data_IF_690722793983
#
_entry.id   IF_690722793983
#
_cell.length_a   1.000
_cell.length_b   1.000
_cell.length_c   1.000
_cell.angle_alpha   90.00
_cell.angle_beta   90.00
_cell.angle_gamma   90.00
#
_symmetry.space_group_name_H-M   'P 1'
#
loop_
_entity.id
_entity.type
_entity.pdbx_description
1 polymer ?
#
# COMPACT_ATOMS: atom_id res chain seq x y z
N UNK A 1 8.83 14.04 21.21
CA UNK A 1 9.75 12.90 20.62
C UNK A 1 8.67 11.54 21.03
N UNK A 2 8.62 10.85 22.24
CA UNK A 2 7.82 9.51 22.56
C UNK A 2 6.84 9.43 21.90
N UNK A 3 5.69 10.22 22.63
CA UNK A 3 4.54 9.79 22.01
C UNK A 3 3.77 9.65 20.63
N UNK A 4 4.89 10.22 19.86
CA UNK A 4 4.38 10.35 18.56
C UNK A 4 5.18 9.08 17.91
N UNK A 5 5.86 8.25 18.86
CA UNK A 5 6.59 7.06 18.85
C UNK A 5 6.26 5.86 18.58
N UNK A 6 5.02 5.83 19.74
CA UNK A 6 3.98 4.51 19.88
C UNK A 6 3.24 4.87 19.07
N UNK A 7 2.26 6.31 18.61
CA UNK A 7 1.22 6.84 17.85
C UNK A 7 1.59 6.35 16.38
N UNK A 8 2.65 6.36 16.12
CA UNK A 8 2.98 5.61 14.82
C UNK A 8 3.03 4.63 14.43
N UNK A 9 3.56 3.63 15.44
CA UNK A 9 3.44 2.16 15.37
C UNK A 9 2.06 1.63 15.48
N UNK A 10 1.48 2.09 16.27
CA UNK A 10 -0.26 1.39 16.56
C UNK A 10 -0.95 1.97 15.51
N UNK A 11 -0.48 3.35 14.70
CA UNK A 11 -1.36 3.62 13.41
C UNK A 11 -0.77 2.93 12.19
N UNK A 12 0.35 2.56 12.25
CA UNK A 12 0.73 1.77 10.91
C UNK A 12 -0.04 0.44 10.91
N UNK A 13 0.36 -0.41 12.20
CA UNK A 13 -0.36 -1.71 12.59
C UNK A 13 -1.89 -1.50 12.34
N UNK A 14 -2.58 -0.83 12.98
CA UNK A 14 -4.02 -0.91 12.86
C UNK A 14 -4.14 -0.22 10.92
N UNK A 15 -3.99 0.50 10.83
CA UNK A 15 -4.25 0.98 9.22
C UNK A 15 -3.44 -0.62 8.48
N UNK A 16 -2.57 -0.75 8.30
CA UNK A 16 -2.48 -1.68 7.67
C UNK A 16 -3.20 -3.13 7.47
N UNK A 17 -3.94 -3.44 8.66
CA UNK A 17 -4.89 -4.43 9.00
C UNK A 17 -6.17 -4.39 8.04
N UNK A 18 -6.71 -2.79 8.66
CA UNK A 18 -8.24 -2.51 8.04
C UNK A 18 -8.21 -2.31 6.78
N UNK A 19 -6.64 -1.86 5.90
CA UNK A 19 -6.72 -1.68 4.52
C UNK A 19 -6.35 -3.06 3.82
N UNK A 20 -6.17 -4.22 4.51
CA UNK A 20 -6.17 -5.12 3.92
C UNK A 20 -7.06 -6.39 4.06
N UNK A 21 -7.20 -7.10 2.69
CA UNK A 21 -8.30 -7.90 2.42
C UNK A 21 -8.05 -8.91 1.68
N UNK A 22 -8.47 -10.71 0.79
CA UNK A 22 -8.15 -11.19 0.54
C UNK A 22 -7.41 -10.80 -0.87
N UNK A 23 -6.21 -11.13 -0.82
CA UNK A 23 -5.65 -10.68 -2.08
C UNK A 23 -5.21 -9.33 -2.29
N UNK A 24 -4.97 -8.66 -1.24
CA UNK A 24 -4.90 -7.02 -1.33
C UNK A 24 -4.56 -6.84 -0.28
N UNK A 25 -3.50 -5.55 0.02
CA UNK A 25 -3.02 -4.99 1.30
C UNK A 25 -1.35 -5.67 1.77
N UNK A 26 -0.94 -5.33 2.97
CA UNK A 26 0.04 -5.79 3.58
C UNK A 26 0.19 -7.34 4.21
N UNK A 27 1.00 -7.67 3.42
CA UNK A 27 2.34 -8.75 4.20
C UNK A 27 3.30 -8.18 4.61
N UNK A 28 3.64 -8.63 6.12
CA UNK A 28 5.21 -8.56 6.88
C UNK A 28 5.50 -9.76 6.42
N UNK A 29 6.76 -9.71 6.32
CA UNK A 29 7.64 -10.59 5.54
C UNK A 29 8.54 -10.67 6.51
N UNK A 30 8.98 -9.58 7.17
CA UNK A 30 10.07 -9.31 8.49
C UNK A 30 9.85 -8.31 9.42
N UNK A 31 9.81 -8.66 10.81
CA UNK A 31 10.19 -7.81 11.65
C UNK A 31 11.34 -7.82 12.78
N UNK A 32 12.31 -7.43 12.61
CA UNK A 32 13.13 -8.03 13.60
C UNK A 32 14.49 -6.88 14.29
N UNK A 33 14.98 -6.81 15.45
CA UNK A 33 15.75 -5.75 15.65
C UNK A 33 17.13 -5.79 14.57
N UNK A 34 17.90 -4.64 14.39
CA UNK A 34 18.77 -4.52 13.68
C UNK A 34 19.54 -3.40 14.19
N UNK A 35 20.90 -3.55 14.16
CA UNK A 35 21.93 -2.64 14.81
C UNK A 35 22.53 -2.16 13.05
N UNK A 36 23.02 -0.68 13.30
CA UNK A 36 23.65 -0.22 12.17
C UNK A 36 24.76 0.52 12.98
N UNK A 37 25.98 0.00 12.02
CA UNK A 37 27.44 0.76 12.62
C UNK A 37 27.54 2.11 12.73
N UNK A 38 26.54 3.04 12.19
CA UNK A 38 26.14 4.56 12.09
C UNK A 38 25.27 5.13 13.01
N UNK A 39 24.04 4.25 13.19
CA UNK A 39 22.82 4.80 13.69
C UNK A 39 22.77 4.05 15.25
N UNK A 40 23.27 2.72 15.13
CA UNK A 40 22.98 1.72 16.55
C UNK A 40 21.84 0.48 16.39
N UNK A 41 21.29 1.12 17.46
CA UNK A 41 20.03 -0.21 17.54
C UNK A 41 19.10 0.62 16.64
N UNK A 42 18.14 -0.67 16.03
CA UNK A 42 16.69 0.00 15.56
C UNK A 42 16.13 -1.45 15.05
N UNK A 43 15.00 -1.24 14.25
CA UNK A 43 14.20 -2.62 13.84
C UNK A 43 14.15 -2.62 12.34
N UNK A 44 14.42 -3.06 11.66
CA UNK A 44 14.07 -4.03 10.58
C UNK A 44 12.80 -4.04 10.01
N UNK A 45 12.18 -3.86 9.65
CA UNK A 45 10.75 -4.53 8.53
C UNK A 45 10.85 -4.06 6.73
N UNK A 46 10.41 -5.64 6.91
CA UNK A 46 9.82 -5.68 5.31
C UNK A 46 8.62 -5.93 5.12
N UNK A 47 7.60 -5.22 4.52
CA UNK A 47 6.47 -5.30 3.80
C UNK A 47 6.46 -5.85 2.33
N UNK A 48 5.39 -6.44 1.84
CA UNK A 48 4.53 -6.48 0.22
C UNK A 48 3.53 -6.44 0.56
N UNK A 49 2.98 -4.69 -0.47
CA UNK A 49 2.11 -3.89 -0.44
C UNK A 49 1.44 -4.62 -2.34
N UNK A 50 0.52 -5.20 -1.61
CA UNK A 50 -0.75 -5.79 -2.94
C UNK A 50 -1.74 -4.63 -3.15
N UNK A 51 -1.90 -4.07 -4.46
CA UNK A 51 -2.20 -3.03 -4.95
C UNK A 51 -3.45 -2.62 -5.84
N UNK A 52 -3.39 -4.28 -6.30
CA UNK A 52 -4.44 -4.48 -7.68
C UNK A 52 -5.60 -3.58 -8.02
N UNK A 53 -6.56 -3.61 -6.87
CA UNK A 53 -7.73 -2.91 -6.83
C UNK A 53 -7.41 -1.47 -6.78
N UNK A 54 -6.20 -0.98 -6.51
CA UNK A 54 -6.07 0.61 -5.69
C UNK A 54 -5.89 1.22 -6.65
N UNK A 55 -5.17 0.65 -7.57
CA UNK A 55 -4.26 1.62 -8.74
C UNK A 55 -5.57 2.45 -9.85
N UNK A 56 -4.90 3.60 -10.16
CA UNK A 56 -5.95 4.47 -10.88
C UNK A 56 -6.33 3.35 -12.18
N UNK A 57 -7.06 3.75 -12.92
CA UNK A 57 -7.32 2.95 -14.18
C UNK A 57 -6.18 2.93 -15.57
N UNK A 58 -5.42 4.33 -15.45
CA UNK A 58 -4.30 4.24 -16.85
C UNK A 58 -3.16 3.65 -16.11
N UNK A 59 -3.01 3.16 -15.02
CA UNK A 59 -2.09 2.62 -14.27
C UNK A 59 -2.00 1.05 -14.53
N UNK A 60 -3.71 0.73 -14.44
CA UNK A 60 -4.29 -0.59 -14.19
C UNK A 60 -3.74 -1.26 -15.71
N UNK A 61 -4.05 -0.20 -16.86
CA UNK A 61 -3.67 -0.49 -18.00
C UNK A 61 -2.30 -1.39 -18.52
N UNK A 62 -0.73 -0.21 -17.96
CA UNK A 62 0.34 -0.98 -17.96
C UNK A 62 0.79 -1.86 -17.27
N UNK A 63 0.61 -2.19 -15.63
CA UNK A 63 0.61 -3.18 -15.34
C UNK A 63 0.47 -4.84 -14.99
N UNK A 64 1.06 -5.32 -14.25
CA UNK A 64 0.48 -6.90 -14.75
C UNK A 64 -0.43 -7.22 -13.29
N UNK A 65 -1.30 -8.41 -13.97
CA UNK A 65 -2.16 -8.60 -12.58
C UNK A 65 -2.39 -8.93 -11.07
N UNK A 66 -0.54 -9.53 -11.55
CA UNK A 66 0.07 -10.02 -9.95
C UNK A 66 1.45 -9.42 -9.28
N UNK A 67 1.46 -8.28 -9.32
CA UNK A 67 2.56 -7.38 -8.95
C UNK A 67 2.83 -6.89 -7.13
N UNK A 68 3.60 -6.95 -6.71
CA UNK A 68 3.43 -6.02 -5.76
C UNK A 68 4.68 -4.79 -5.64
N UNK A 69 4.69 -3.96 -4.32
CA UNK A 69 5.44 -3.41 -3.53
C UNK A 69 6.13 -3.92 -2.38
N UNK A 70 7.66 -3.68 -2.62
CA UNK A 70 8.26 -3.95 -1.07
C UNK A 70 8.44 -2.78 -0.64
N UNK A 71 8.14 -2.77 0.66
CA UNK A 71 8.56 -1.73 1.42
C UNK A 71 10.10 -2.75 2.11
N UNK A 72 11.13 -1.93 2.33
CA UNK A 72 11.70 -2.44 3.57
C UNK A 72 12.24 -0.51 4.25
N UNK A 73 12.31 -0.84 5.41
CA UNK A 73 12.39 0.06 6.33
C UNK A 73 13.23 -0.20 7.39
N UNK A 74 13.87 0.87 7.70
CA UNK A 74 15.23 0.76 9.06
C UNK A 74 14.77 2.23 9.98
N UNK A 75 14.11 1.98 11.16
CA UNK A 75 13.88 2.63 12.19
C UNK A 75 14.76 2.21 13.34
N UNK A 76 15.85 3.67 13.35
CA UNK A 76 16.41 4.12 14.30
C UNK A 76 16.57 5.36 15.42
N UNK A 77 14.80 5.37 15.31
CA UNK A 77 14.20 6.40 15.59
C UNK A 77 14.73 7.52 16.81
N UNK A 78 15.23 8.30 16.87
CA UNK A 78 14.40 9.59 15.89
C UNK A 78 15.10 9.57 14.22
N UNK A 79 15.73 9.18 13.66
CA UNK A 79 16.40 8.86 12.56
C UNK A 79 15.33 7.19 11.82
N UNK A 80 14.95 7.66 9.97
CA UNK A 80 14.46 6.20 9.67
C UNK A 80 14.58 6.35 8.37
N UNK A 81 15.10 5.23 7.85
CA UNK A 81 15.04 4.95 6.59
C UNK A 81 13.80 4.04 5.67
N UNK A 82 13.49 4.66 4.60
CA UNK A 82 12.15 2.90 4.08
C UNK A 82 12.28 3.55 2.52
N UNK A 83 12.95 2.31 2.39
CA UNK A 83 12.80 1.47 0.46
C UNK A 83 11.54 1.10 0.10
N UNK A 84 10.83 2.19 -0.91
CA UNK A 84 10.41 0.79 -1.90
C UNK A 84 10.43 0.50 -3.20
N UNK A 85 10.54 -0.65 -3.53
CA UNK A 85 10.59 -1.17 -5.16
C UNK A 85 9.48 -1.91 -5.68
N UNK A 86 9.35 -2.05 -6.64
CA UNK A 86 8.27 -2.57 -7.29
C UNK A 86 8.79 -4.16 -7.96
N UNK A 87 8.09 -5.05 -7.43
CA UNK A 87 8.31 -6.57 -8.18
C UNK A 87 8.67 -6.65 -10.08
N UNK A 88 7.66 -6.11 -10.34
CA UNK A 88 7.87 -5.55 -11.89
C UNK A 88 8.41 -4.33 -12.59
N UNK A 89 8.62 -3.41 -11.89
CA UNK A 89 9.32 -1.98 -12.35
C UNK A 89 10.91 -1.77 -11.61
N UNK A 90 11.95 -2.96 -12.09
CA UNK A 90 13.05 -3.12 -11.13
C UNK A 90 13.88 -1.36 -11.64
N UNK A 91 13.67 -0.55 -11.87
CA UNK A 91 14.03 0.79 -12.24
C UNK A 91 12.81 2.04 -11.65
N UNK A 92 12.18 1.49 -10.92
CA UNK A 92 11.41 1.49 -10.22
C UNK A 92 11.97 2.17 -8.47
N UNK A 93 11.45 3.13 -7.96
CA UNK A 93 12.17 2.87 -6.17
C UNK A 93 11.27 4.57 -5.81
N UNK A 94 10.79 4.23 -4.43
CA UNK A 94 10.91 5.38 -4.06
C UNK A 94 11.83 5.27 -2.56
N UNK A 95 12.50 6.28 -2.23
CA UNK A 95 13.58 6.39 -1.00
C UNK A 95 13.19 7.92 -0.07
N UNK A 96 12.79 7.05 1.00
CA UNK A 96 11.86 8.19 2.53
C UNK A 96 13.21 8.27 3.72
N UNK A 97 13.45 9.31 3.64
CA UNK A 97 14.12 9.59 5.05
C UNK A 97 13.35 10.41 5.68
N UNK A 98 13.39 10.12 7.26
CA UNK A 98 12.60 11.00 7.73
C UNK A 98 13.49 10.96 9.27
N UNK A 99 12.98 12.08 9.45
CA UNK A 99 13.65 13.17 10.98
C UNK A 99 12.65 13.87 11.31
N UNK A 100 12.93 13.43 13.04
CA UNK A 100 11.36 14.14 14.04
C UNK A 100 12.08 14.73 15.06
N UNK A 101 11.38 16.16 14.91
CA UNK A 101 11.89 17.75 15.94
C UNK A 101 10.53 17.51 17.05
N UNK A 102 10.98 18.32 18.30
CA UNK A 102 10.03 18.90 18.77
C UNK A 102 9.84 20.41 18.51
N UNK A 103 8.94 20.69 17.02
CA UNK A 103 8.93 21.98 16.24
C UNK A 103 7.45 21.90 15.46
N UNK A 104 7.68 23.18 14.91
CA UNK A 104 6.37 23.58 14.34
C UNK A 104 6.19 23.59 12.61
N UNK A 105 7.90 22.62 11.96
CA UNK A 105 8.10 22.43 10.45
C UNK A 105 9.06 23.83 10.46
N UNK A 106 9.78 24.70 11.40
CA UNK A 106 10.41 25.69 11.42
C UNK A 106 11.82 25.30 10.88
N UNK A 107 12.48 23.63 10.76
CA UNK A 107 13.94 23.70 10.44
C UNK A 107 13.63 23.22 8.78
N UNK A 108 14.15 24.62 8.27
CA UNK A 108 14.56 24.26 6.56
C UNK A 108 15.69 23.60 6.62
N UNK A 109 16.87 23.40 7.48
CA UNK A 109 18.16 22.81 7.01
C UNK A 109 18.05 21.11 7.30
N UNK A 110 17.53 20.58 7.98
CA UNK A 110 17.27 19.25 8.41
C UNK A 110 17.78 18.24 7.71
N UNK A 111 17.43 18.35 6.40
CA UNK A 111 18.11 17.48 5.06
C UNK A 111 18.93 17.91 5.01
N UNK A 112 20.24 18.99 4.83
CA UNK A 112 20.98 19.49 4.22
C UNK A 112 22.32 18.63 4.00
N UNK A 113 22.15 17.49 4.93
CA UNK A 113 23.66 16.66 4.21
C UNK A 113 23.46 15.58 3.17
N UNK A 114 21.88 15.49 3.09
CA UNK A 114 21.26 14.30 2.24
C UNK A 114 20.71 14.81 1.24
N UNK A 115 20.80 16.56 0.84
CA UNK A 115 19.72 16.87 0.04
C UNK A 115 20.53 18.28 -0.89
N UNK A 116 21.80 18.59 0.15
CA UNK A 116 22.46 20.01 -0.09
C UNK A 116 22.08 20.49 -1.02
N UNK A 117 22.22 19.68 -2.41
CA UNK A 117 22.80 20.50 -3.90
C UNK A 117 21.40 20.28 -4.95
N UNK A 118 20.73 19.16 -4.15
CA UNK A 118 18.86 19.07 -5.07
C UNK A 118 18.46 20.28 -4.77
N UNK A 119 17.61 20.03 -6.26
CA UNK A 119 16.33 21.12 -5.75
C UNK A 119 15.07 20.31 -5.41
N UNK A 120 14.44 21.27 -4.32
CA UNK A 120 13.20 20.76 -3.20
C UNK A 120 11.74 21.36 -3.32
N UNK A 121 11.22 20.12 -3.45
CA UNK A 121 9.66 21.42 -3.27
C UNK A 121 9.21 21.01 -1.76
N UNK A 122 8.56 21.89 -0.88
CA UNK A 122 8.86 21.84 0.50
C UNK A 122 6.89 21.80 0.99
N UNK A 123 6.42 20.65 0.62
CA UNK A 123 5.20 20.74 0.64
C UNK A 123 4.47 20.52 2.27
N UNK A 124 4.04 20.94 3.06
CA UNK A 124 3.42 21.25 4.30
C UNK A 124 2.01 20.50 4.40
N UNK A 125 1.83 19.21 5.41
CA UNK A 125 1.03 18.63 5.37
C UNK A 125 0.09 19.32 6.59
N UNK A 126 -1.29 19.65 6.52
CA UNK A 126 -2.17 19.96 7.54
C UNK A 126 -3.07 19.06 7.79
N UNK A 127 -3.06 18.34 8.87
CA UNK A 127 -3.88 17.18 9.31
C UNK A 127 -5.41 17.78 9.27
N UNK A 128 -5.66 19.40 9.72
CA UNK A 128 -6.75 19.59 10.25
C UNK A 128 -7.51 20.05 8.89
N UNK A 129 -6.62 20.87 7.67
CA UNK A 129 -7.76 21.66 6.86
C UNK A 129 -7.17 20.93 5.29
N UNK A 130 -6.15 20.05 5.72
CA UNK A 130 -6.17 19.65 3.77
C UNK A 130 -6.68 18.58 3.48
N UNK A 131 -7.49 17.96 2.20
CA UNK A 131 -8.32 17.29 1.62
C UNK A 131 -8.17 16.15 1.62
N UNK A 132 -8.73 15.28 1.85
CA UNK A 132 -7.93 13.45 1.50
C UNK A 132 -9.40 13.56 0.32
N UNK A 133 -8.84 12.02 -0.36
CA UNK A 133 -10.34 11.65 -1.20
C UNK A 133 -11.05 11.07 -0.08
N UNK A 134 -12.16 11.32 -0.93
CA UNK A 134 -13.47 10.85 -0.10
C UNK A 134 -13.94 9.56 0.06
N UNK A 135 -13.21 8.87 -0.85
CA UNK A 135 -13.56 6.95 -0.12
C UNK A 135 -12.61 7.05 1.26
N UNK A 136 -11.90 7.51 1.42
CA UNK A 136 -11.15 7.66 2.74
C UNK A 136 -11.57 8.42 3.93
N UNK A 137 -12.30 9.09 3.63
CA UNK A 137 -13.34 9.89 4.33
C UNK A 137 -13.99 9.43 5.85
N UNK A 138 -13.33 9.17 7.52
CA UNK A 138 -14.20 8.82 8.15
C UNK A 138 -14.47 10.61 9.00
N UNK A 139 -15.56 10.70 9.54
CA UNK A 139 -15.50 11.86 10.34
C UNK A 139 -15.21 11.61 11.73
N UNK A 140 -15.34 10.48 11.93
CA UNK A 140 -14.56 10.25 13.34
C UNK A 140 -13.22 9.95 13.43
N UNK A 141 -12.17 10.17 11.84
CA UNK A 141 -10.80 10.41 11.74
C UNK A 141 -10.65 11.33 11.62
N UNK A 142 -11.73 12.68 11.96
CA UNK A 142 -11.43 14.45 11.22
C UNK A 142 -11.19 14.95 12.59
N UNK A 143 -9.80 15.51 12.67
CA UNK A 143 -9.31 16.17 13.49
C UNK A 143 -9.96 17.75 13.76
N UNK A 144 -10.80 18.16 12.83
CA UNK A 144 -11.63 18.91 13.35
C UNK A 144 -12.79 18.85 13.96
N UNK A 145 -13.24 17.52 14.14
CA UNK A 145 -14.65 16.84 14.65
C UNK A 145 -13.94 16.42 16.02
N UNK A 146 -13.13 15.43 15.63
CA UNK A 146 -12.41 14.88 16.87
C UNK A 146 -12.07 15.34 18.18
N UNK A 147 -12.39 15.17 19.24
CA UNK A 147 -11.98 15.80 20.69
C UNK A 147 -11.37 14.18 21.49
N UNK A 148 -10.05 14.25 22.11
CA UNK A 148 -9.41 12.91 22.95
C UNK A 148 -10.22 13.12 24.38
N UNK A 149 -10.90 11.78 24.80
CA UNK A 149 -11.28 12.32 26.26
C UNK A 149 -9.93 12.05 27.35
N UNK A 150 -9.14 10.93 27.06
CA UNK A 150 -8.09 10.98 27.37
C UNK A 150 -7.10 12.78 28.27
N UNK A 151 -6.83 13.07 26.57
CA UNK A 151 -6.12 14.46 26.31
C UNK A 151 -7.01 15.30 26.69
N UNK A 152 -7.99 15.40 26.21
CA UNK A 152 -8.54 17.11 26.22
C UNK A 152 -7.87 17.55 24.65
N UNK A 153 -7.33 16.57 24.01
CA UNK A 153 -7.08 17.45 22.70
C UNK A 153 -7.27 17.68 21.89
N UNK A 154 -7.88 18.82 21.03
CA UNK A 154 -8.66 18.90 19.85
C UNK A 154 -10.06 19.50 20.56
N UNK A 155 -11.07 19.99 19.24
CA UNK A 155 -11.04 19.94 17.95
C UNK A 155 -9.94 20.79 17.33
N UNK A 156 -9.13 20.74 16.03
CA UNK A 156 -8.13 21.38 15.51
C UNK A 156 -8.85 22.83 14.55
N UNK A 157 -8.63 23.54 15.02
CA UNK A 157 -9.06 24.75 14.08
C UNK A 157 -8.14 25.84 13.70
N UNK A 158 -8.24 26.37 12.32
CA UNK A 158 -7.76 26.85 12.02
C UNK A 158 -6.70 27.75 12.62
N UNK A 159 -5.31 27.75 12.40
CA UNK A 159 -4.02 28.13 13.14
C UNK A 159 -3.97 27.06 14.54
N UNK A 160 -4.20 26.00 14.60
CA UNK A 160 -4.21 24.74 15.62
C UNK A 160 -2.41 25.06 15.72
N UNK A 161 -1.76 24.70 14.48
CA UNK A 161 -0.43 25.22 15.08
C UNK A 161 0.24 25.74 15.98
N UNK A 162 -0.09 26.96 15.70
CA UNK A 162 0.43 28.05 16.80
C UNK A 162 0.26 28.35 18.12
N UNK A 163 -1.02 27.33 18.78
CA UNK A 163 -2.15 27.09 19.31
C UNK A 163 -2.20 26.13 21.22
N UNK A 164 -2.02 24.87 20.04
CA UNK A 164 -1.74 23.71 20.31
C UNK A 164 -0.26 23.16 20.95
N UNK A 165 -0.18 22.65 21.99
CA UNK A 165 0.88 21.87 22.75
C UNK A 165 0.21 20.42 23.26
N UNK A 166 0.96 19.65 23.67
CA UNK A 166 2.78 19.75 22.66
C UNK A 166 2.16 19.61 20.84
N UNK A 167 3.56 20.19 20.20
CA UNK A 167 3.50 19.43 19.08
C UNK A 167 5.04 19.33 18.41
N UNK A 168 5.08 18.82 17.59
CA UNK A 168 6.19 17.76 17.02
C UNK A 168 6.01 18.02 15.35
N UNK A 169 7.18 17.89 14.77
CA UNK A 169 7.64 17.97 13.17
C UNK A 169 8.08 16.55 12.52
N UNK A 170 7.28 15.87 11.68
CA UNK A 170 7.92 14.52 11.02
C UNK A 170 8.37 15.38 10.06
N UNK A 171 9.81 14.85 9.74
CA UNK A 171 10.04 16.21 8.32
C UNK A 171 10.55 14.93 7.36
N UNK A 172 9.87 14.53 6.32
CA UNK A 172 9.93 13.18 5.31
C UNK A 172 10.86 13.92 3.89
N UNK A 173 11.84 13.43 4.12
CA UNK A 173 12.29 13.67 2.38
C UNK A 173 12.15 12.39 1.96
N UNK A 174 11.56 12.42 0.60
CA UNK A 174 11.23 11.73 -0.87
C UNK A 174 11.69 12.22 -1.50
N UNK A 175 12.57 10.87 -2.58
CA UNK A 175 12.95 10.70 -3.48
C UNK A 175 12.28 9.67 -4.32
N UNK A 176 11.55 10.07 -5.45
CA UNK A 176 11.31 9.22 -6.28
C UNK A 176 11.78 9.13 -7.35
N UNK A 177 12.39 7.35 -8.18
CA UNK A 177 12.79 7.26 -9.26
C UNK A 177 12.04 6.45 -10.26
N UNK A 178 11.60 7.09 -11.56
CA UNK A 178 11.40 5.96 -12.46
C UNK A 178 11.66 6.71 -14.03
N UNK A 179 12.57 5.39 -13.96
CA UNK A 179 12.82 5.33 -15.25
C UNK A 179 12.38 4.36 -16.36
N UNK A 180 11.10 5.49 -17.09
CA UNK A 180 10.78 4.63 -18.01
C UNK A 180 10.36 5.93 -19.18
N UNK A 181 10.91 6.12 -20.67
CA UNK A 181 10.69 6.78 -21.47
C UNK A 181 9.36 7.16 -21.67
N UNK A 182 9.07 8.31 -21.27
CA UNK A 182 8.00 9.08 -21.65
C UNK A 182 6.86 8.97 -20.90
N UNK A 183 7.18 8.49 -19.97
CA UNK A 183 6.17 8.10 -18.50
C UNK A 183 6.85 8.72 -17.63
N UNK A 184 8.32 9.13 -16.87
CA UNK A 184 9.37 9.17 -15.76
C UNK A 184 8.42 10.38 -15.15
N UNK A 185 8.42 11.93 -15.72
CA UNK A 185 7.81 13.01 -14.89
C UNK A 185 6.32 12.43 -14.49
N UNK A 186 5.45 12.42 -15.36
CA UNK A 186 4.38 11.85 -14.60
C UNK A 186 3.75 11.00 -13.83
N UNK A 187 4.56 9.96 -13.67
CA UNK A 187 4.63 8.77 -12.78
C UNK A 187 5.23 8.90 -11.50
N UNK A 188 6.06 9.58 -11.68
CA UNK A 188 6.99 10.49 -10.04
C UNK A 188 6.26 11.21 -9.67
N UNK A 189 5.72 12.56 -10.43
CA UNK A 189 4.53 13.66 -9.70
C UNK A 189 3.37 12.46 -9.30
N UNK A 190 2.40 11.54 -9.56
CA UNK A 190 1.80 11.05 -9.36
C UNK A 190 1.65 10.35 -7.88
N UNK A 191 3.25 9.85 -8.41
CA UNK A 191 3.77 8.72 -6.57
C UNK A 191 3.59 9.99 -5.24
N UNK A 192 4.40 10.70 -5.66
CA UNK A 192 4.49 12.02 -4.80
C UNK A 192 3.16 12.61 -4.14
N UNK A 193 2.08 12.51 -5.05
CA UNK A 193 1.09 12.80 -4.63
C UNK A 193 0.48 11.50 -3.63
N UNK A 194 0.65 10.40 -4.05
CA UNK A 194 0.08 9.34 -3.08
C UNK A 194 0.97 9.16 -2.10
N UNK A 195 2.19 9.53 -2.44
CA UNK A 195 3.08 9.36 -0.63
C UNK A 195 2.35 10.41 0.28
N UNK A 196 2.36 11.55 -0.24
CA UNK A 196 1.24 12.67 0.31
C UNK A 196 0.36 12.45 0.88
N UNK A 197 -0.86 11.92 0.11
CA UNK A 197 -2.05 11.84 0.62
C UNK A 197 -1.94 10.57 1.69
N UNK A 198 -1.32 9.17 1.79
CA UNK A 198 -1.21 8.40 2.27
C UNK A 198 -0.55 8.91 3.43
N UNK A 199 0.38 10.10 3.64
CA UNK A 199 1.01 10.42 5.38
C UNK A 199 -0.14 11.34 5.63
N UNK A 200 -0.75 11.66 4.71
CA UNK A 200 -1.80 12.87 5.37
C UNK A 200 -3.05 11.92 6.44
N UNK A 201 -3.02 11.22 5.45
CA UNK A 201 -4.69 10.38 6.05
C UNK A 201 -3.91 10.10 7.33
N UNK A 202 -2.56 8.94 7.17
CA UNK A 202 -2.02 8.15 8.73
C UNK A 202 -1.85 8.78 9.68
N UNK A 203 -1.34 10.52 9.45
CA UNK A 203 -1.82 11.25 10.52
C UNK A 203 -2.74 11.69 11.07
N UNK A 204 -3.77 11.99 10.30
CA UNK A 204 -5.02 11.99 10.75
C UNK A 204 -5.52 11.11 11.68
N UNK A 205 -5.65 9.83 11.67
CA UNK A 205 -5.72 8.66 12.43
C UNK A 205 -5.06 8.73 13.63
N UNK A 206 -3.11 8.63 13.34
CA UNK A 206 -3.05 9.01 14.96
C UNK A 206 -3.08 9.39 15.59
N UNK A 207 -3.39 10.92 15.27
CA UNK A 207 -4.41 11.72 16.21
C UNK A 207 -5.29 11.47 16.32
N UNK A 208 -6.61 10.71 15.41
CA UNK A 208 -8.07 10.61 15.69
C UNK A 208 -7.76 9.11 16.88
N UNK A 209 -7.15 8.22 16.79
CA UNK A 209 -7.25 6.93 17.71
C UNK A 209 -6.24 7.47 18.55
N UNK A 210 -5.91 8.66 19.49
CA UNK A 210 -4.89 9.07 20.26
C UNK A 210 -5.25 8.39 21.52
N UNK A 211 -6.94 8.47 21.68
CA UNK A 211 -7.19 8.12 22.65
C UNK A 211 -6.99 6.20 22.87
N UNK A 212 -6.75 5.29 22.13
CA UNK A 212 -6.30 4.02 21.99
C UNK A 212 -5.27 3.89 22.65
N UNK A 213 -4.12 4.56 21.80
CA UNK A 213 -3.01 4.20 21.87
C UNK A 213 -1.90 5.13 23.28
N UNK A 214 -2.72 6.45 23.82
CA UNK A 214 -2.05 7.02 24.52
C UNK A 214 -1.67 6.81 25.56
N UNK A 215 -2.49 5.33 26.43
CA UNK A 215 -1.49 5.14 27.64
C UNK A 215 -0.85 3.42 27.85
N UNK A 216 -0.57 3.36 26.57
CA UNK A 216 0.36 2.43 25.91
C UNK A 216 1.70 2.55 26.51
N UNK A 217 2.16 1.92 26.60
CA UNK A 217 4.17 1.66 26.75
C UNK A 217 4.54 1.21 25.41
N UNK A 218 5.79 1.78 25.01
CA UNK A 218 6.66 1.13 23.88
C UNK A 218 6.34 -1.13 24.22
N UNK A 219 6.44 -1.62 25.10
CA UNK A 219 6.05 -2.83 24.92
C UNK A 219 4.42 -3.29 24.61
N UNK A 220 3.61 -2.61 25.17
CA UNK A 220 2.60 -2.92 25.01
C UNK A 220 2.39 -2.56 23.43
N UNK A 221 2.64 -1.73 22.31
CA UNK A 221 2.52 -1.33 20.87
C UNK A 221 3.50 -2.18 20.45
N UNK A 222 4.50 -3.23 20.78
CA UNK A 222 4.94 -3.74 20.07
C UNK A 222 4.39 -5.34 20.06
N UNK A 223 3.83 -5.82 21.06
CA UNK A 223 2.66 -6.34 21.23
C UNK A 223 1.82 -6.43 20.21
N UNK A 224 1.07 -5.01 20.88
CA UNK A 224 0.11 -5.23 19.64
C UNK A 224 0.29 -5.04 17.82
N UNK A 225 1.65 -4.86 17.96
CA UNK A 225 1.87 -4.43 16.48
C UNK A 225 1.99 -5.76 16.10
N UNK A 226 2.56 -6.87 16.80
CA UNK A 226 3.06 -8.78 16.45
C UNK A 226 1.64 -8.82 16.23
N UNK A 227 0.81 -8.75 16.98
CA UNK A 227 -0.40 -9.36 17.22
C UNK A 227 -1.23 -8.53 15.50
N UNK A 228 -1.09 -7.80 15.27
CA UNK A 228 -1.86 -7.09 14.02
C UNK A 228 -0.97 -7.65 12.53
N UNK A 229 0.00 -7.55 12.51
CA UNK A 229 0.92 -8.51 12.05
C UNK A 229 0.67 -9.69 11.20
N UNK A 230 0.40 -10.65 12.66
CA UNK A 230 -0.25 -12.23 12.36
C UNK A 230 -1.61 -11.82 11.72
N UNK A 231 -2.15 -11.29 12.20
CA UNK A 231 -3.76 -10.99 11.80
C UNK A 231 -4.01 -10.70 10.43
N UNK A 232 -3.10 -9.59 10.45
CA UNK A 232 -3.16 -9.41 8.68
C UNK A 232 -2.71 -10.18 7.42
N UNK A 233 -1.90 -10.59 8.16
CA UNK A 233 -1.01 -11.99 7.18
C UNK A 233 -1.74 -12.98 6.88
N UNK A 234 -2.76 -13.31 7.88
CA UNK A 234 -3.90 -14.72 8.10
C UNK A 234 -5.06 -14.11 6.94
N UNK A 235 -5.45 -13.01 7.34
CA UNK A 235 -6.53 -12.64 6.40
C UNK A 235 -6.40 -12.08 5.12
N UNK A 236 -5.06 -12.09 4.57
CA UNK A 236 -4.45 -11.96 3.60
C UNK A 236 -4.35 -13.35 3.00
N UNK A 237 -3.53 -14.20 3.40
CA UNK A 237 -3.21 -15.46 2.95
C UNK A 237 -5.11 -16.41 2.75
N UNK A 238 -5.58 -16.37 3.68
CA UNK A 238 -6.99 -16.82 3.55
C UNK A 238 -6.75 -18.70 3.93
N UNK A 239 -6.29 -18.61 4.70
CA UNK A 239 -6.45 -20.07 5.26
C UNK A 239 -8.15 -20.53 6.10
N UNK A 240 -8.75 -21.65 4.90
CA UNK A 240 -9.37 -22.29 5.20
C UNK A 240 -9.06 -23.58 5.49
N UNK A 241 -9.66 -24.26 6.73
CA UNK A 241 -9.44 -25.36 6.94
C UNK A 241 -9.97 -26.34 5.43
N UNK A 242 -9.94 -27.26 5.11
CA UNK A 242 -10.22 -27.72 3.76
C UNK A 242 -11.66 -28.54 3.93
N UNK A 243 -13.04 -27.54 4.16
CA UNK A 243 -14.66 -28.09 3.80
C UNK A 243 -14.85 -28.89 2.42
N UNK A 244 -14.31 -30.40 3.11
CA UNK A 244 -14.73 -31.68 1.86
C UNK A 244 -16.41 -31.31 2.30
N UNK A 245 -16.59 -30.48 1.41
CA UNK A 245 -18.46 -31.22 1.17
C UNK A 245 -18.61 -31.84 0.12
N UNK A 246 -19.08 -32.96 1.40
CA UNK A 246 -19.62 -34.33 0.49
C UNK A 246 -21.05 -33.94 0.07
N UNK A 247 -21.32 -33.06 -0.88
CA UNK A 247 -22.30 -33.34 -1.60
C UNK A 247 -22.91 -34.00 -1.76
N UNK A 248 -24.12 -35.16 -0.82
CA UNK A 248 -24.80 -35.78 -1.33
C UNK A 248 -25.52 -35.72 -2.54
N UNK A 249 -25.21 -35.96 -3.68
CA UNK A 249 -26.20 -35.71 -5.24
C UNK A 249 -27.94 -37.37 -5.06
N UNK A 250 -28.78 -37.14 -4.51
CA UNK A 250 -29.80 -37.60 -4.65
C UNK A 250 -30.23 -37.68 -5.94
N UNK A 251 -30.02 -38.99 -7.02
CA UNK A 251 -30.46 -39.20 -8.21
C UNK A 251 -31.98 -39.13 -7.89
N UNK A 252 -32.67 -38.28 -8.83
CA UNK A 252 -34.03 -38.60 -8.94
C UNK A 252 -34.68 -40.49 -9.68
N UNK A 253 -35.60 -40.94 -9.35
CA UNK A 253 -36.41 -41.65 -9.21
C UNK A 253 -36.79 -41.52 -10.91
N UNK A 254 -36.12 -42.54 -12.01
CA UNK A 254 -37.22 -43.04 -12.71
C UNK A 254 -37.43 -43.87 -13.14
N UNK A 255 -38.52 -44.04 -13.51
CA UNK A 255 -39.48 -45.59 -13.63
C UNK A 255 -39.90 -45.97 -14.99
N UNK A 256 -39.70 -46.77 -15.43
CA UNK A 256 -39.55 -47.66 -16.76
C UNK A 256 -39.41 -46.87 -18.17
N UNK A 257 -38.89 -47.48 -19.61
CA UNK A 257 -38.67 -49.02 -19.51
C UNK A 257 -37.71 -49.10 -20.94
N UNK A 258 -36.89 -50.17 -20.80
CA UNK A 258 -36.50 -50.79 -22.19
C UNK A 258 -35.53 -50.19 -23.02
N UNK A 259 -34.82 -50.73 -23.83
CA UNK A 259 -34.07 -52.19 -23.97
C UNK A 259 -32.24 -51.56 -24.58
N UNK A 260 -31.21 -52.65 -23.24
CA UNK A 260 -30.33 -52.96 -23.97
C UNK A 260 -29.84 -52.91 -25.16
N UNK A 261 -28.88 -51.97 -25.85
CA UNK A 261 -28.28 -52.53 -26.93
C UNK A 261 -26.54 -51.65 -26.13
N UNK A 262 -25.63 -52.40 -25.81
CA UNK A 262 -24.15 -51.85 -25.67
C UNK A 262 -23.46 -52.15 -27.21
N UNK A 263 -23.05 -51.01 -27.83
CA UNK A 263 -21.67 -51.73 -28.50
C UNK A 263 -20.40 -51.24 -27.45
N UNK A 264 -19.52 -52.02 -27.56
CA UNK A 264 -18.04 -52.66 -27.24
C UNK A 264 -17.09 -51.26 -27.91
N UNK A 265 -16.60 -50.86 -27.13
CA UNK A 265 -15.72 -49.46 -27.67
C UNK A 265 -14.35 -50.62 -27.86
N UNK A 266 -13.70 -50.27 -29.37
CA UNK A 266 -12.58 -51.28 -29.70
C UNK A 266 -11.35 -50.16 -29.19
N UNK A 267 -10.75 -51.06 -28.75
CA UNK A 267 -9.25 -50.89 -28.44
C UNK A 267 -8.31 -50.65 -29.78
N UNK A 268 -8.04 -49.40 -30.22
CA UNK A 268 -7.15 -49.36 -31.61
C UNK A 268 -6.50 -47.90 -31.17
N UNK A 269 -5.06 -48.55 -31.06
CA UNK A 269 -3.35 -47.73 -31.05
C UNK A 269 -3.52 -47.70 -32.56
N UNK A 270 -3.80 -46.11 -33.17
CA UNK A 270 -3.47 -46.04 -33.86
C UNK A 270 -3.30 -44.58 -34.02
N UNK A 271 -2.57 -43.63 -34.62
CA UNK A 271 -2.36 -42.23 -34.52
C UNK A 271 -3.18 -41.44 -35.71
N UNK A 272 -4.30 -40.83 -35.65
CA UNK A 272 -4.82 -40.13 -37.45
C UNK A 272 -3.92 -39.09 -38.22
N UNK A 273 -3.85 -40.20 -39.18
CA UNK A 273 -3.15 -39.52 -40.50
C UNK A 273 -3.69 -37.62 -40.44
N UNK A 274 -2.65 -37.21 -41.00
CA UNK A 274 -2.65 -35.66 -41.68
C UNK A 274 -4.15 -35.02 -41.87
N UNK A 275 -4.58 -33.81 -40.94
CA UNK A 275 -5.72 -33.08 -41.29
C UNK A 275 -4.59 -32.02 -42.29
N UNK A 276 -5.20 -31.42 -43.64
CA UNK A 276 -4.58 -30.72 -44.64
C UNK A 276 -5.02 -29.31 -44.25
N UNK A 277 -3.62 -28.37 -44.24
CA UNK A 277 -3.56 -27.20 -44.13
C UNK A 277 -4.51 -26.57 -44.95
N UNK A 278 -4.93 -25.28 -43.80
CA UNK A 278 -5.60 -24.02 -45.51
C UNK A 278 -4.57 -23.30 -46.08
N UNK A 279 -4.57 -23.40 -47.13
CA UNK A 279 -3.44 -22.05 -48.07
C UNK A 279 -4.29 -20.86 -47.55
N UNK A 280 -3.53 -19.47 -47.26
CA UNK A 280 -3.48 -18.23 -47.52
C UNK A 280 -4.84 -17.04 -46.81
N UNK A 281 -4.30 -16.96 -45.80
CA UNK A 281 -5.01 -15.06 -45.30
C UNK A 281 -4.21 -14.23 -45.42
N UNK A 282 -5.03 -12.98 -45.99
CA UNK A 282 -3.93 -11.58 -45.94
C UNK A 282 -3.60 -11.24 -45.06
N UNK A 283 -1.97 -10.87 -45.06
CA UNK A 283 -1.38 -10.18 -43.68
C UNK A 283 -2.05 -8.43 -43.61
N UNK A 284 -3.14 -8.60 -42.42
CA UNK A 284 -3.39 -7.28 -41.94
C UNK A 284 -1.68 -6.44 -41.36
N UNK A 285 -2.14 -5.44 -41.89
CA UNK A 285 -1.46 -4.27 -40.82
C UNK A 285 -2.35 -4.10 -40.04
N UNK A 286 -1.61 -3.64 -38.87
CA UNK A 286 -2.73 -3.17 -37.85
C UNK A 286 -1.73 -2.81 -36.27
N UNK A 287 -0.57 -1.68 -36.80
CA UNK A 287 -1.03 -0.66 -36.23
C UNK A 287 -1.94 0.14 -35.57
N UNK A 288 -2.48 0.31 -33.95
CA UNK A 288 -3.26 1.06 -33.89
C UNK A 288 -2.80 3.07 -34.31
N UNK A 289 -3.81 3.61 -35.28
CA UNK A 289 -3.18 5.32 -35.31
C UNK A 289 -4.03 5.54 -34.31
N UNK A 290 -4.03 5.40 -33.22
CA UNK A 290 -4.29 6.34 -32.08
C UNK A 290 -3.75 6.83 -31.05
N UNK A 291 -2.75 8.10 -31.61
CA UNK A 291 -1.74 8.94 -31.03
C UNK A 291 -1.86 9.99 -32.31
N UNK A 292 -2.80 10.68 -32.30
CA UNK A 292 -3.06 12.03 -33.02
C UNK A 292 -3.99 13.45 -31.80
N UNK A 293 -3.46 13.80 -31.28
CA UNK A 293 -4.01 14.98 -30.92
C UNK A 293 -4.36 15.95 -32.05
N UNK A 294 -5.17 16.90 -31.38
CA UNK A 294 -5.92 18.34 -32.45
C UNK A 294 -4.15 18.97 -31.37
N UNK A 295 -4.08 19.77 -32.61
CA UNK A 295 -3.41 21.11 -32.23
C UNK A 295 -3.68 22.16 -31.78
N UNK A 296 -3.13 22.47 -30.67
CA UNK A 296 -3.56 24.04 -30.01
C UNK A 296 -3.12 25.15 -30.87
N UNK A 297 -3.98 25.40 -31.82
CA UNK A 297 -4.19 27.07 -32.16
C UNK A 297 -4.61 28.26 -30.79
N UNK A 298 -3.50 29.08 -31.46
CA UNK A 298 -3.22 30.21 -29.99
C UNK A 298 -4.59 30.86 -29.57
#
# INVERSE_FOLDING_TARGET
ALQYRIGQLYMISKHSHEQSDRGEGVEVVQNEPYEDPNHGNGQLTEKRVYLNRQLPSWARAVVPKIFYVTEKAWNYYPYTITEYTCSFLPKFSIHIETKYEDNKGSNDSIFDNEAKDLEREVCFIDIASDEIPERYYKESEDPKYFKSQKTGRGQLKEGWRETHQPIMCSYKLVTVKFEVWGLQTRVEQFVHKVVRDILLIGHRQAFAWVDEWYDMTMDDVREYEKNMHEKTNIKKIGVFPPEISISNISMPSSTRSAPSSAPSTPLSTDAPEFLTVPKDRPRKKSAPETLTLPDLQK
#
